data_IF_835662510727
#
_entry.id   IF_835662510727
#
_cell.length_a   1.000
_cell.length_b   1.000
_cell.length_c   1.000
_cell.angle_alpha   90.00
_cell.angle_beta   90.00
_cell.angle_gamma   90.00
#
_symmetry.space_group_name_H-M   'P 1'
#
loop_
_entity.id
_entity.type
_entity.pdbx_description
1 polymer ?
#
# COMPACT_ATOMS: atom_id res chain seq x y z
N UNK A 1 1.81 -5.19 3.64
CA UNK A 1 1.66 -4.65 5.56
C UNK A 1 0.41 -3.40 5.66
N UNK A 2 -0.10 -3.86 6.26
CA UNK A 2 -1.24 -3.01 6.88
C UNK A 2 -0.55 -1.80 7.64
N UNK A 3 -0.46 -0.44 7.44
CA UNK A 3 0.03 0.51 8.11
C UNK A 3 -1.51 1.76 8.55
N UNK A 4 -1.03 2.02 9.61
CA UNK A 4 -1.45 3.85 9.94
C UNK A 4 -0.70 4.54 10.28
N UNK A 5 -0.76 6.03 9.31
CA UNK A 5 0.71 6.64 9.21
C UNK A 5 2.06 6.38 9.40
N UNK A 6 2.32 5.33 8.66
CA UNK A 6 3.41 4.79 8.96
C UNK A 6 3.85 3.79 10.09
N UNK A 7 2.97 3.76 11.06
CA UNK A 7 2.91 2.60 12.02
C UNK A 7 2.33 1.41 11.49
N UNK A 8 2.77 0.44 11.95
CA UNK A 8 2.51 -1.26 11.40
C UNK A 8 1.06 -0.94 12.25
N UNK A 9 0.15 -2.11 11.71
CA UNK A 9 -1.06 -1.74 12.44
C UNK A 9 -1.21 -2.47 13.94
N UNK A 10 -0.10 -3.63 14.27
CA UNK A 10 -0.57 -4.14 15.15
C UNK A 10 0.41 -3.27 16.00
N UNK A 11 1.02 -2.39 15.90
CA UNK A 11 2.36 -1.28 16.25
C UNK A 11 1.49 0.15 17.16
N UNK A 12 0.53 0.40 16.23
CA UNK A 12 -0.31 1.14 16.38
C UNK A 12 -1.48 1.09 17.40
N UNK A 13 -2.33 -0.10 17.27
CA UNK A 13 -2.80 -0.69 18.19
C UNK A 13 -2.33 -0.76 19.77
N UNK A 14 -1.46 -1.00 19.86
CA UNK A 14 -0.74 -0.89 21.16
C UNK A 14 -0.07 0.23 21.90
N UNK A 15 0.25 1.47 20.67
CA UNK A 15 0.42 2.56 20.94
C UNK A 15 -0.86 2.98 21.54
N UNK A 16 -1.47 3.03 21.01
CA UNK A 16 -3.05 3.51 21.53
C UNK A 16 -3.82 3.35 22.40
N UNK A 17 -3.40 1.50 22.93
CA UNK A 17 -3.95 0.92 24.57
C UNK A 17 -3.02 2.19 25.35
N UNK A 18 -1.86 2.84 24.88
CA UNK A 18 -1.51 3.74 26.33
C UNK A 18 -1.75 4.98 26.19
N UNK A 19 -3.13 5.52 25.74
CA UNK A 19 -3.66 7.14 25.90
C UNK A 19 -4.55 6.41 26.75
N UNK A 20 -4.76 7.36 28.11
CA UNK A 20 -5.35 7.22 28.91
C UNK A 20 -7.53 7.83 28.78
N UNK A 21 -8.27 6.90 28.31
CA UNK A 21 -9.49 7.43 28.13
C UNK A 21 -9.65 7.59 26.95
N UNK A 22 -9.21 6.61 26.00
CA UNK A 22 -9.52 6.08 24.98
C UNK A 22 -10.11 5.22 24.45
N UNK A 23 -11.87 4.65 24.56
CA UNK A 23 -11.68 3.38 24.23
C UNK A 23 -11.78 3.40 22.66
N UNK A 24 -10.69 2.67 22.74
CA UNK A 24 -10.97 2.19 21.16
C UNK A 24 -11.02 0.66 21.17
N UNK A 25 -11.72 0.18 20.47
CA UNK A 25 -12.29 -1.40 20.10
C UNK A 25 -11.21 -1.71 19.61
N UNK A 26 -10.74 -2.89 20.14
CA UNK A 26 -9.78 -3.81 19.48
C UNK A 26 -10.08 -4.39 17.81
N UNK A 27 -8.91 -3.84 17.19
CA UNK A 27 -9.66 -3.80 15.58
C UNK A 27 -9.08 -5.02 15.41
N UNK A 28 -10.44 -5.99 14.91
CA UNK A 28 -10.06 -7.04 14.24
C UNK A 28 -9.65 -7.52 13.26
N UNK A 29 -8.37 -7.52 12.68
CA UNK A 29 -7.82 -7.42 11.90
C UNK A 29 -8.48 -8.22 10.26
N UNK A 30 -9.20 -9.54 10.60
CA UNK A 30 -9.27 -10.51 9.99
C UNK A 30 -10.53 -9.42 9.20
N UNK A 31 -11.28 -8.88 9.95
CA UNK A 31 -12.81 -8.17 9.59
C UNK A 31 -12.39 -6.94 8.85
N UNK A 32 -11.33 -6.05 9.32
CA UNK A 32 -10.83 -5.21 8.00
C UNK A 32 -9.73 -5.28 6.89
N UNK A 33 -9.70 -6.86 6.90
CA UNK A 33 -8.75 -7.16 5.24
C UNK A 33 -9.99 -7.95 4.45
N UNK A 34 -11.21 -8.50 5.42
CA UNK A 34 -12.12 -8.93 4.40
C UNK A 34 -12.73 -7.89 4.05
N UNK A 35 -12.88 -6.89 4.68
CA UNK A 35 -14.01 -5.10 4.63
C UNK A 35 -13.17 -5.16 3.17
N UNK A 36 -11.62 -4.92 3.36
CA UNK A 36 -10.43 -3.93 2.27
C UNK A 36 -10.95 -4.86 1.11
N UNK A 37 -10.68 -6.44 0.96
CA UNK A 37 -10.77 -6.89 -0.24
C UNK A 37 -12.03 -6.50 -1.14
N UNK A 38 -13.07 -6.52 -0.09
CA UNK A 38 -14.65 -7.08 -0.77
C UNK A 38 -15.24 -4.98 -1.28
N UNK A 39 -14.71 -3.97 -0.75
CA UNK A 39 -15.38 -2.41 -0.80
C UNK A 39 -15.08 -2.30 -1.96
N UNK A 40 -14.13 -2.76 -2.48
CA UNK A 40 -14.32 -2.15 -4.48
C UNK A 40 -15.12 -2.72 -5.14
N UNK A 41 -15.58 -4.34 -5.01
CA UNK A 41 -16.62 -4.83 -5.28
C UNK A 41 -17.73 -4.21 -5.12
N UNK A 42 -17.88 -4.21 -3.86
CA UNK A 42 -19.42 -3.69 -3.04
C UNK A 42 -19.60 -2.20 -3.93
N UNK A 43 -18.66 -0.99 -4.04
CA UNK A 43 -18.80 0.25 -4.74
C UNK A 43 -19.36 0.07 -6.34
N UNK A 44 -18.49 -1.22 -6.84
CA UNK A 44 -18.99 -1.48 -8.32
C UNK A 44 -20.56 -1.95 -8.47
N UNK A 45 -20.85 -2.58 -7.37
CA UNK A 45 -22.15 -3.55 -7.32
C UNK A 45 -23.65 -2.16 -7.30
N UNK A 46 -23.12 -1.31 -6.58
CA UNK A 46 -24.00 0.09 -6.15
C UNK A 46 -23.68 1.34 -7.47
N UNK A 47 -22.61 1.87 -7.70
CA UNK A 47 -22.45 2.54 -8.58
C UNK A 47 -22.00 2.66 -10.17
N UNK A 48 -21.57 1.02 -10.19
CA UNK A 48 -21.41 0.48 -11.98
C UNK A 48 -19.79 0.24 -11.92
N UNK A 49 -19.08 1.63 -11.08
CA UNK A 49 -17.85 1.54 -11.20
C UNK A 49 -16.91 2.22 -10.17
N UNK A 50 -15.90 2.26 -9.48
CA UNK A 50 -14.93 2.99 -8.64
C UNK A 50 -14.09 3.87 -9.34
N UNK A 51 -14.12 5.15 -9.14
CA UNK A 51 -13.46 6.14 -10.13
C UNK A 51 -13.41 7.99 -9.16
N UNK A 52 -13.97 7.22 -7.58
CA UNK A 52 -14.05 9.07 -7.10
C UNK A 52 -12.28 8.49 -6.00
N UNK A 53 -12.37 7.63 -5.44
CA UNK A 53 -11.44 7.28 -4.70
C UNK A 53 -9.79 7.15 -5.34
N UNK A 54 -10.02 6.56 -6.61
CA UNK A 54 -8.87 6.87 -7.46
C UNK A 54 -8.53 8.25 -7.73
N UNK A 55 -9.60 9.21 -8.61
CA UNK A 55 -9.33 10.39 -8.64
C UNK A 55 -8.55 10.76 -7.91
N UNK A 56 -9.26 11.48 -6.39
CA UNK A 56 -8.56 11.68 -4.97
C UNK A 56 -6.79 11.31 -5.74
N UNK A 57 -6.73 9.82 -5.08
CA UNK A 57 -5.37 9.03 -4.95
C UNK A 57 -4.67 10.43 -6.06
N UNK A 58 -4.61 10.10 -7.22
CA UNK A 58 -4.40 10.12 -8.77
C UNK A 58 -4.22 12.06 -8.33
N UNK A 59 -5.12 12.70 -7.85
CA UNK A 59 -5.10 14.68 -7.32
C UNK A 59 -3.59 14.60 -6.43
N UNK A 60 -4.03 13.60 -5.67
CA UNK A 60 -2.94 13.78 -4.29
C UNK A 60 -1.22 13.60 -4.70
N UNK A 61 -1.03 12.65 -5.44
CA UNK A 61 0.23 12.43 -5.84
C UNK A 61 0.46 13.20 -6.97
N UNK A 62 -0.06 14.09 -7.98
CA UNK A 62 -0.31 15.11 -8.40
C UNK A 62 0.28 16.22 -7.70
N UNK A 63 -0.04 16.17 -6.61
CA UNK A 63 -0.35 17.96 -6.13
C UNK A 63 0.79 17.86 -5.42
N UNK A 64 1.48 16.58 -4.60
CA UNK A 64 2.66 16.35 -3.82
C UNK A 64 3.76 16.75 -4.99
N UNK A 65 4.18 16.15 -6.12
CA UNK A 65 5.20 16.23 -7.18
C UNK A 65 4.93 17.77 -7.72
N UNK A 66 3.85 18.00 -7.87
CA UNK A 66 3.69 19.76 -8.22
C UNK A 66 4.12 20.47 -7.34
N UNK A 67 3.67 20.66 -5.91
CA UNK A 67 4.17 21.20 -4.76
C UNK A 67 5.79 21.10 -4.23
N UNK A 68 6.37 19.84 -4.55
CA UNK A 68 7.85 20.04 -4.69
C UNK A 68 8.09 19.72 -2.46
N UNK A 69 7.23 18.97 -2.08
CA UNK A 69 7.02 18.62 -1.28
C UNK A 69 7.49 17.05 -1.04
N UNK A 70 8.57 16.74 -0.41
CA UNK A 70 8.50 15.04 -0.11
C UNK A 70 7.19 14.50 0.56
N UNK A 71 6.66 13.69 0.03
CA UNK A 71 5.72 13.06 0.72
C UNK A 71 5.71 11.45 0.60
N UNK A 72 5.75 10.71 1.65
CA UNK A 72 5.79 9.49 1.96
C UNK A 72 4.18 8.83 1.99
N UNK A 73 4.19 7.91 0.41
CA UNK A 73 2.69 7.15 -0.13
C UNK A 73 3.06 5.49 -0.28
N UNK A 74 1.89 5.08 -0.60
CA UNK A 74 2.51 3.62 -0.86
C UNK A 74 2.06 3.81 -2.33
N UNK A 75 2.98 3.53 -3.28
CA UNK A 75 2.34 4.21 -4.48
C UNK A 75 3.24 2.46 -5.13
N UNK A 76 2.94 2.18 -6.56
CA UNK A 76 3.53 0.78 -7.35
C UNK A 76 4.35 1.48 -8.31
N UNK A 77 5.81 0.92 -7.81
CA UNK A 77 6.95 1.44 -8.56
C UNK A 77 7.45 0.03 -9.08
N UNK A 78 8.72 0.39 -9.98
CA UNK A 78 9.28 -0.60 -10.50
C UNK A 78 10.32 -1.17 -9.08
N UNK A 79 10.17 -2.71 -8.96
CA UNK A 79 11.70 -3.12 -7.95
C UNK A 79 12.83 -2.63 -8.66
N UNK A 80 14.13 -2.81 -7.89
CA UNK A 80 15.02 -2.61 -8.46
C UNK A 80 16.23 -3.47 -7.65
N UNK A 81 15.64 -4.87 -6.81
CA UNK A 81 16.64 -5.52 -5.76
C UNK A 81 15.88 -5.14 -4.21
N UNK A 82 15.32 -4.06 -4.22
CA UNK A 82 13.81 -4.30 -2.74
C UNK A 82 13.47 -5.44 -2.66
N UNK A 83 13.54 -5.65 -0.97
CA UNK A 83 13.34 -7.55 -0.89
C UNK A 83 13.75 -8.36 -1.72
N UNK A 84 15.12 -8.19 -2.22
CA UNK A 84 15.28 -9.33 -3.05
C UNK A 84 14.16 -9.19 -4.91
N UNK A 85 13.35 -8.62 -4.77
CA UNK A 85 12.71 -8.22 -6.18
C UNK A 85 13.05 -7.47 -7.25
N UNK A 86 13.66 -7.57 -8.38
CA UNK A 86 13.65 -6.55 -9.34
C UNK A 86 12.60 -7.04 -10.12
N UNK A 87 12.43 -6.05 -11.41
CA UNK A 87 11.72 -6.40 -13.35
C UNK A 87 10.35 -6.58 -12.70
N UNK A 88 9.59 -6.03 -11.65
CA UNK A 88 8.05 -6.05 -11.61
C UNK A 88 8.17 -4.35 -10.67
N UNK A 89 6.68 -4.25 -10.80
CA UNK A 89 6.25 -3.54 -10.13
C UNK A 89 5.05 -3.62 -9.00
N UNK A 90 5.74 -3.45 -7.72
CA UNK A 90 4.54 -3.46 -6.81
C UNK A 90 4.81 -1.86 -6.01
N UNK A 91 3.72 -2.03 -5.02
CA UNK A 91 3.28 -1.38 -3.90
C UNK A 91 4.25 -1.11 -2.84
N UNK A 92 5.19 -0.73 -2.41
CA UNK A 92 6.01 0.12 -1.72
C UNK A 92 5.59 1.34 -0.67
N UNK A 93 6.12 1.79 0.51
CA UNK A 93 6.05 2.67 1.01
C UNK A 93 7.03 3.22 0.27
N UNK A 94 6.96 4.60 -0.02
CA UNK A 94 7.63 5.22 -1.38
C UNK A 94 7.48 6.42 -1.19
N UNK A 95 8.74 7.37 -1.28
CA UNK A 95 8.91 8.94 -1.01
C UNK A 95 8.53 9.28 -2.52
N UNK A 96 7.50 10.19 -2.74
CA UNK A 96 7.62 10.95 -3.76
C UNK A 96 7.72 12.43 -3.79
N UNK A 97 8.30 13.12 -4.67
CA UNK A 97 8.65 14.52 -4.36
C UNK A 97 8.49 15.19 -6.04
N UNK A 98 8.96 16.28 -6.12
CA UNK A 98 9.06 17.03 -7.21
C UNK A 98 9.68 16.39 -8.36
N UNK A 99 10.57 15.44 -8.32
CA UNK A 99 11.36 14.68 -9.48
C UNK A 99 10.23 13.49 -9.44
N UNK A 100 9.42 13.29 -9.06
CA UNK A 100 8.59 11.72 -9.08
C UNK A 100 9.31 10.63 -7.64
N UNK A 101 9.50 9.45 -8.40
CA UNK A 101 10.13 8.46 -6.84
C UNK A 101 11.72 8.79 -6.58
N UNK A 102 11.64 9.50 -5.17
CA UNK A 102 12.85 10.06 -4.71
C UNK A 102 13.45 8.81 -3.94
N UNK A 103 12.63 8.23 -2.98
CA UNK A 103 13.29 7.19 -2.37
C UNK A 103 12.26 5.78 -2.27
N UNK A 104 12.36 5.00 -2.13
CA UNK A 104 11.46 3.53 -1.39
C UNK A 104 11.73 3.03 0.14
N UNK A 105 11.31 3.48 0.87
CA UNK A 105 11.99 3.04 2.50
C UNK A 105 11.14 0.89 2.38
N UNK A 106 12.31 0.61 2.64
CA UNK A 106 12.10 -0.66 2.83
C UNK A 106 11.89 -1.05 4.94
N UNK A 107 11.24 -1.29 5.05
CA UNK A 107 10.27 -1.83 6.35
C UNK A 107 10.70 -2.69 6.87
N UNK A 108 10.92 -3.45 8.03
CA UNK A 108 10.94 -4.51 8.59
C UNK A 108 9.66 -5.49 8.12
N UNK A 109 10.09 -6.73 7.01
CA UNK A 109 8.62 -7.67 7.09
C UNK A 109 8.91 -9.07 7.95
N UNK A 110 8.05 -9.19 8.47
CA UNK A 110 7.90 -10.66 8.79
C UNK A 110 8.52 -11.78 7.72
N UNK A 111 8.77 -12.92 8.10
CA UNK A 111 8.99 -13.87 7.31
C UNK A 111 7.81 -14.31 6.03
N UNK A 112 6.53 -14.03 7.08
CA UNK A 112 5.43 -14.79 6.15
C UNK A 112 4.93 -13.61 5.11
N UNK A 113 4.90 -12.34 5.49
CA UNK A 113 4.85 -11.03 4.95
C UNK A 113 5.97 -10.99 3.28
N UNK A 114 7.25 -11.33 3.96
CA UNK A 114 8.53 -11.15 2.89
C UNK A 114 7.66 -12.55 1.73
N UNK A 115 7.32 -13.52 2.40
CA UNK A 115 7.41 -14.38 1.29
C UNK A 115 5.94 -14.58 1.00
N UNK A 116 4.71 -14.07 1.44
CA UNK A 116 3.48 -13.37 0.07
C UNK A 116 4.12 -12.03 -0.51
N UNK A 117 4.47 -10.92 -0.32
CA UNK A 117 5.36 -10.21 -1.35
C UNK A 117 6.50 -11.04 -2.69
N UNK A 118 6.91 -11.83 -1.98
CA UNK A 118 7.88 -12.62 -3.25
C UNK A 118 6.65 -13.24 -4.03
N UNK A 119 5.87 -14.18 -3.12
CA UNK A 119 4.94 -14.90 -4.03
C UNK A 119 4.55 -14.15 -5.08
N UNK A 120 3.46 -12.48 -4.74
CA UNK A 120 2.76 -11.65 -5.31
C UNK A 120 3.64 -11.45 -6.20
N UNK A 121 5.06 -11.17 -6.70
CA UNK A 121 5.95 -10.77 -7.69
C UNK A 121 5.91 -11.70 -8.64
N UNK A 122 6.25 -13.19 -8.44
CA UNK A 122 6.33 -13.88 -9.15
C UNK A 122 5.05 -14.51 -9.98
N UNK A 123 3.10 -14.21 -9.35
CA UNK A 123 2.42 -13.93 -10.19
C UNK A 123 2.39 -13.29 -11.14
N UNK A 124 2.92 -12.15 -10.95
CA UNK A 124 2.84 -10.74 -11.93
C UNK A 124 3.53 -10.85 -12.78
N UNK A 125 5.40 -11.66 -12.72
CA UNK A 125 6.03 -11.87 -13.33
C UNK A 125 5.21 -13.24 -14.94
N UNK A 126 4.81 -13.65 -14.07
CA UNK A 126 3.80 -15.15 -14.87
C UNK A 126 3.10 -14.16 -16.06
N UNK A 127 2.16 -13.51 -15.42
CA UNK A 127 1.11 -12.98 -16.17
C UNK A 127 2.14 -12.00 -17.32
N UNK A 128 2.81 -10.96 -16.67
CA UNK A 128 3.71 -10.08 -18.00
C UNK A 128 4.55 -11.38 -18.51
N UNK A 129 5.14 -12.35 -18.58
CA UNK A 129 5.55 -13.17 -19.83
C UNK A 129 4.28 -13.70 -20.68
N UNK A 130 2.49 -13.74 -20.30
CA UNK A 130 1.82 -14.57 -20.97
C UNK A 130 1.50 -13.16 -22.35
N UNK A 131 1.89 -11.99 -21.81
CA UNK A 131 1.19 -10.75 -22.41
C UNK A 131 2.54 -10.27 -23.65
N UNK A 132 3.65 -10.34 -23.16
CA UNK A 132 4.76 -10.41 -23.70
C UNK A 132 4.45 -10.87 -25.64
N UNK A 133 4.11 -10.01 -26.33
CA UNK A 133 3.93 -10.00 -27.93
C UNK A 133 5.08 -10.20 -28.16
#
# INVERSE_FOLDING_TARGET
VANISNIPANAYQKAMENTDGMLIPPLNYADVEDYMRKSGGNVIKRKGATFYAVSISVCHIVKCILSGIDTNMTVSTMLNGEYGISDVCLSLLTTVGHTGVVNKLNLPLTESEHAALVHSSECLKEIIKKVQI
#
